data_IF_959210246353
#
_entry.id   IF_959210246353
#
_cell.length_a   1.000
_cell.length_b   1.000
_cell.length_c   1.000
_cell.angle_alpha   90.00
_cell.angle_beta   90.00
_cell.angle_gamma   90.00
#
_symmetry.space_group_name_H-M   'P 1'
#
loop_
_entity.id
_entity.type
_entity.pdbx_description
1 polymer ?
#
# COMPACT_ATOMS: atom_id res chain seq x y z
N UNK A 1 -28.11 -59.00 14.55
CA UNK A 1 -26.98 -59.09 13.94
C UNK A 1 -26.88 -58.16 12.94
N UNK A 2 -27.46 -58.41 11.51
CA UNK A 2 -27.03 -57.36 10.53
C UNK A 2 -27.33 -55.91 10.47
N UNK A 3 -28.45 -55.38 11.32
CA UNK A 3 -28.19 -54.05 11.63
C UNK A 3 -27.44 -53.16 12.39
N UNK A 4 -26.81 -53.86 13.51
CA UNK A 4 -25.81 -53.53 14.33
C UNK A 4 -24.24 -53.24 13.44
N UNK A 5 -24.28 -54.24 12.09
CA UNK A 5 -23.16 -54.14 11.84
C UNK A 5 -23.34 -53.09 10.96
N UNK A 6 -23.84 -52.52 10.32
CA UNK A 6 -24.66 -51.41 9.43
C UNK A 6 -24.73 -50.08 10.31
N UNK A 7 -24.87 -49.68 11.41
CA UNK A 7 -24.79 -48.89 12.17
C UNK A 7 -23.35 -48.36 12.71
N UNK A 8 -22.68 -49.36 12.79
CA UNK A 8 -20.96 -49.34 13.19
C UNK A 8 -20.71 -49.08 12.32
N UNK A 9 -20.73 -49.37 10.99
CA UNK A 9 -19.92 -49.08 9.54
C UNK A 9 -20.65 -47.70 9.01
N UNK A 10 -21.41 -47.41 9.57
CA UNK A 10 -21.70 -45.78 8.82
C UNK A 10 -21.56 -44.76 10.29
N UNK A 11 -21.28 -45.22 11.16
CA UNK A 11 -20.58 -44.00 12.51
C UNK A 11 -19.31 -44.44 12.27
N UNK A 12 -18.35 -45.23 11.39
CA UNK A 12 -16.62 -45.44 11.23
C UNK A 12 -16.83 -44.28 10.46
N UNK A 13 -17.51 -44.44 8.53
CA UNK A 13 -17.54 -43.35 7.42
C UNK A 13 -17.81 -41.92 7.97
N UNK A 14 -18.76 -41.69 9.06
CA UNK A 14 -18.86 -40.15 9.57
C UNK A 14 -17.99 -39.70 10.70
N UNK A 15 -16.84 -40.72 11.48
CA UNK A 15 -15.96 -40.30 11.76
C UNK A 15 -14.81 -39.58 11.00
N UNK A 16 -14.72 -40.58 9.69
CA UNK A 16 -14.01 -40.88 8.62
C UNK A 16 -14.13 -38.99 8.02
N UNK A 17 -15.14 -38.40 7.94
CA UNK A 17 -15.60 -37.83 6.70
C UNK A 17 -14.94 -36.48 7.54
N UNK A 18 -15.66 -36.24 8.78
CA UNK A 18 -15.59 -35.17 10.19
C UNK A 18 -13.74 -34.77 9.99
N UNK A 19 -13.11 -36.14 9.90
CA UNK A 19 -11.62 -35.85 10.09
C UNK A 19 -11.10 -35.30 9.05
N UNK A 20 -11.70 -35.72 7.96
CA UNK A 20 -10.84 -35.61 6.91
C UNK A 20 -11.38 -33.72 6.62
N UNK A 21 -12.38 -33.58 6.60
CA UNK A 21 -13.18 -31.92 6.76
C UNK A 21 -12.19 -30.72 7.71
N UNK A 22 -11.90 -31.30 9.16
CA UNK A 22 -10.97 -30.96 9.99
C UNK A 22 -9.64 -31.09 9.40
N UNK A 23 -9.05 -31.76 9.34
CA UNK A 23 -7.88 -31.65 8.46
C UNK A 23 -7.60 -30.67 7.16
N UNK A 24 -8.41 -30.51 6.64
CA UNK A 24 -8.96 -29.88 5.23
C UNK A 24 -8.93 -28.28 5.82
N UNK A 25 -9.79 -27.90 7.01
CA UNK A 25 -9.69 -26.59 7.31
C UNK A 25 -8.91 -26.40 8.13
N UNK A 26 -8.01 -26.96 8.88
CA UNK A 26 -6.57 -26.77 9.33
C UNK A 26 -5.63 -26.05 8.52
N UNK A 27 -5.38 -27.02 7.75
CA UNK A 27 -4.43 -26.83 6.53
C UNK A 27 -4.71 -25.26 5.63
N UNK A 28 -5.62 -25.37 5.26
CA UNK A 28 -6.04 -23.45 4.76
C UNK A 28 -6.72 -22.86 5.92
N UNK A 29 -6.59 -22.85 7.08
CA UNK A 29 -5.88 -21.93 7.92
C UNK A 29 -4.71 -21.59 8.39
N UNK A 30 -4.05 -22.79 8.41
CA UNK A 30 -2.69 -22.34 8.46
C UNK A 30 -1.90 -21.97 6.80
N UNK A 31 -2.51 -22.34 5.53
CA UNK A 31 -2.31 -21.69 4.73
C UNK A 31 -2.58 -19.71 4.64
N UNK A 32 -3.55 -19.65 4.78
CA UNK A 32 -4.03 -18.61 4.87
C UNK A 32 -3.94 -17.52 5.80
N UNK A 33 -3.17 -17.81 7.41
CA UNK A 33 -2.89 -17.03 8.03
C UNK A 33 -1.12 -17.21 7.17
N UNK A 34 -0.36 -18.20 6.99
CA UNK A 34 1.09 -17.83 5.92
C UNK A 34 0.61 -16.46 4.77
N UNK A 35 -0.01 -16.98 4.36
CA UNK A 35 -0.08 -15.98 3.07
C UNK A 35 -0.74 -14.68 3.61
N UNK A 36 -1.43 -14.18 4.75
CA UNK A 36 -1.78 -13.03 5.50
C UNK A 36 -0.44 -12.77 6.13
N UNK A 37 0.39 -13.32 6.59
CA UNK A 37 1.69 -12.95 7.51
C UNK A 37 2.60 -12.52 6.68
N UNK A 38 3.04 -13.21 5.35
CA UNK A 38 4.20 -13.19 4.53
C UNK A 38 3.87 -12.51 3.48
N UNK A 39 2.60 -12.95 2.99
CA UNK A 39 2.58 -12.29 0.88
C UNK A 39 1.88 -11.09 0.80
N UNK A 40 0.87 -11.04 1.47
CA UNK A 40 -0.26 -9.74 1.27
C UNK A 40 -0.74 -9.48 2.52
N UNK A 41 -0.67 -8.14 2.62
CA UNK A 41 -1.34 -7.82 3.64
C UNK A 41 -2.54 -6.36 3.12
N UNK A 42 -3.65 -6.16 3.96
CA UNK A 42 -4.90 -5.22 3.75
C UNK A 42 -4.36 -3.98 4.50
N UNK A 43 -4.71 -3.13 3.54
CA UNK A 43 -4.89 -1.61 4.22
C UNK A 43 -6.30 -0.66 3.67
N UNK A 44 -6.32 0.55 4.95
CA UNK A 44 -7.63 1.08 4.44
C UNK A 44 -6.57 2.49 4.15
N UNK A 45 -7.63 2.89 3.24
CA UNK A 45 -6.72 4.31 2.47
C UNK A 45 -7.36 5.93 3.61
N UNK A 46 -7.04 6.82 4.21
CA UNK A 46 -7.68 7.26 5.50
C UNK A 46 -7.67 8.51 4.90
N UNK A 47 -6.32 9.04 4.13
CA UNK A 47 -6.51 10.25 3.88
C UNK A 47 -6.58 10.54 2.26
N UNK A 48 -6.68 11.82 1.89
CA UNK A 48 -6.65 12.36 0.29
C UNK A 48 -4.99 12.79 -0.58
N UNK A 49 -4.27 12.09 -0.10
CA UNK A 49 -2.87 12.51 -0.24
C UNK A 49 -2.18 11.43 -1.54
N UNK A 50 -3.15 10.72 -1.50
CA UNK A 50 -3.19 9.94 -3.52
C UNK A 50 -4.26 9.64 -3.95
N UNK A 51 -5.45 11.10 -3.73
CA UNK A 51 -6.12 11.34 -4.76
C UNK A 51 -5.65 12.08 -6.38
N UNK A 52 -5.68 11.28 -7.26
CA UNK A 52 -6.71 10.95 -7.82
C UNK A 52 -6.54 8.76 -7.85
N UNK A 53 -5.43 8.53 -7.84
CA UNK A 53 -4.92 6.89 -7.62
C UNK A 53 -5.73 6.49 -6.37
N UNK A 54 -5.66 6.83 -5.38
CA UNK A 54 -6.80 6.44 -4.26
C UNK A 54 -7.70 7.21 -3.75
N UNK A 55 -8.44 6.73 -2.93
CA UNK A 55 -9.77 7.46 -3.03
C UNK A 55 -9.91 7.25 -0.76
N UNK A 56 -10.01 8.00 -0.39
CA UNK A 56 -10.31 7.76 0.81
C UNK A 56 -11.64 6.69 0.97
N UNK A 57 -11.23 5.54 1.77
CA UNK A 57 -12.40 4.81 1.89
C UNK A 57 -11.74 3.81 0.99
N UNK A 58 -10.93 3.76 0.20
CA UNK A 58 -10.26 2.55 -0.98
C UNK A 58 -9.95 1.92 0.32
N UNK A 59 -9.92 0.33 0.35
CA UNK A 59 -9.18 -0.78 0.97
C UNK A 59 -8.36 -1.35 0.18
N UNK A 60 -7.19 -1.35 -0.30
CA UNK A 60 -6.10 -1.82 -0.67
C UNK A 60 -5.33 -3.05 -0.44
N UNK A 61 -4.76 -4.13 -1.31
CA UNK A 61 -3.51 -5.31 -1.27
C UNK A 61 -2.34 -4.72 -1.51
N UNK A 62 -1.54 -4.99 -0.20
CA UNK A 62 0.12 -4.83 -0.42
C UNK A 62 1.04 -5.78 -0.63
N UNK A 63 1.40 -6.18 -1.75
CA UNK A 63 2.33 -7.22 -1.47
C UNK A 63 3.61 -7.05 -1.09
N UNK A 64 4.06 -7.73 0.37
CA UNK A 64 4.75 -8.08 1.00
C UNK A 64 5.91 -8.42 0.79
N UNK A 65 5.89 -9.11 -0.18
CA UNK A 65 7.28 -10.33 -0.63
C UNK A 65 7.67 -10.09 -1.79
N UNK A 66 7.20 -8.76 -2.83
CA UNK A 66 8.02 -8.51 -3.78
C UNK A 66 9.35 -7.91 -3.33
N UNK A 67 9.72 -7.48 -2.67
CA UNK A 67 10.53 -6.53 -1.74
C UNK A 67 11.39 -7.39 -1.17
N UNK A 68 11.43 -8.56 -0.12
CA UNK A 68 11.69 -9.35 0.85
C UNK A 68 10.77 -10.27 1.70
N UNK A 69 11.26 -11.15 2.14
CA UNK A 69 11.01 -11.57 3.18
C UNK A 69 11.27 -10.73 4.76
N UNK A 70 10.31 -10.31 5.69
CA UNK A 70 10.04 -9.81 6.99
C UNK A 70 10.24 -10.75 7.88
N UNK A 71 10.67 -11.00 8.80
CA UNK A 71 10.00 -11.64 10.07
C UNK A 71 9.01 -10.70 10.82
N UNK A 72 7.87 -11.48 10.58
CA UNK A 72 6.38 -10.27 11.24
C UNK A 72 6.64 -9.88 12.79
N UNK A 73 7.72 -10.17 13.95
CA UNK A 73 7.27 -10.58 15.32
C UNK A 73 9.13 -9.32 15.41
N UNK A 74 10.19 -9.36 14.50
CA UNK A 74 11.31 -8.86 15.11
C UNK A 74 11.69 -7.39 13.71
N UNK A 75 10.78 -7.62 12.62
CA UNK A 75 11.00 -6.43 11.67
C UNK A 75 11.77 -6.01 11.19
N UNK A 76 12.90 -7.85 11.15
CA UNK A 76 13.92 -7.50 10.75
C UNK A 76 13.85 -8.31 8.93
N UNK A 77 14.01 -7.79 8.18
CA UNK A 77 14.58 -8.92 6.65
C UNK A 77 15.31 -10.00 6.66
N UNK A 78 14.57 -10.94 6.70
CA UNK A 78 15.14 -12.25 6.86
C UNK A 78 15.98 -11.99 4.83
N UNK A 79 15.55 -12.22 4.21
CA UNK A 79 15.79 -12.14 2.88
C UNK A 79 15.22 -10.79 2.13
N UNK A 80 16.01 -9.71 1.59
CA UNK A 80 15.90 -8.81 0.41
C UNK A 80 16.37 -8.86 -1.03
N UNK A 81 15.38 -9.26 -2.02
CA UNK A 81 15.48 -9.71 -3.31
C UNK A 81 15.13 -8.57 -4.26
N UNK A 82 14.32 -7.68 -4.00
CA UNK A 82 13.79 -7.23 -4.90
C UNK A 82 13.65 -5.34 -4.04
N UNK A 83 13.92 -4.44 -5.15
CA UNK A 83 13.67 -2.61 -4.62
C UNK A 83 12.69 -1.97 -5.06
N UNK A 84 11.97 -0.96 -4.53
CA UNK A 84 11.13 -0.21 -5.42
C UNK A 84 11.50 0.36 -6.45
N UNK A 85 10.80 0.42 -7.16
CA UNK A 85 10.93 1.24 -8.94
C UNK A 85 10.20 2.35 -9.06
N UNK A 86 10.77 3.05 -9.90
CA UNK A 86 10.23 4.52 -10.00
C UNK A 86 8.55 4.35 -10.27
N UNK A 87 7.61 5.07 -9.92
CA UNK A 87 6.09 4.94 -10.20
C UNK A 87 5.60 3.98 -8.92
N UNK A 88 6.44 3.08 -8.68
CA UNK A 88 5.90 2.07 -7.70
C UNK A 88 5.38 3.00 -6.71
N UNK A 89 3.28 2.44 -6.21
CA UNK A 89 3.09 3.03 -5.06
C UNK A 89 3.46 1.84 -3.73
N UNK A 90 4.10 2.42 -2.77
CA UNK A 90 4.26 1.75 -1.26
C UNK A 90 3.64 2.05 -0.87
N UNK A 91 3.95 1.08 0.37
CA UNK A 91 3.46 1.25 2.01
C UNK A 91 4.85 1.58 2.89
N UNK A 92 4.55 2.12 3.62
CA UNK A 92 6.22 2.34 4.47
C UNK A 92 5.86 2.91 5.32
N UNK A 93 6.11 2.73 6.91
CA UNK A 93 7.00 3.34 7.84
C UNK A 93 7.01 4.25 8.01
N UNK A 94 6.14 5.42 8.46
CA UNK A 94 6.77 6.44 8.43
C UNK A 94 7.78 7.34 9.58
N UNK A 95 8.77 8.08 8.08
CA UNK A 95 10.24 8.15 9.00
C UNK A 95 10.33 8.94 10.29
N UNK A 96 9.54 9.84 10.90
CA UNK A 96 9.41 10.45 12.14
C UNK A 96 8.42 10.26 13.17
N UNK A 97 7.67 8.83 13.21
CA UNK A 97 6.55 8.36 13.79
C UNK A 97 6.51 7.06 13.11
N UNK A 98 7.07 5.70 13.48
CA UNK A 98 7.02 4.31 13.06
C UNK A 98 6.05 3.91 13.15
N UNK A 99 5.17 3.80 14.41
CA UNK A 99 3.83 3.85 14.58
C UNK A 99 2.45 4.35 13.55
N UNK A 100 3.07 4.67 12.66
CA UNK A 100 2.05 5.32 10.87
C UNK A 100 2.44 4.70 10.55
N UNK A 101 1.84 4.12 9.38
CA UNK A 101 1.69 3.54 7.71
C UNK A 101 1.15 4.83 7.23
N UNK A 102 2.24 5.28 6.13
CA UNK A 102 1.96 6.18 5.26
C UNK A 102 2.24 5.57 3.78
N UNK A 103 1.14 6.08 2.65
CA UNK A 103 1.44 5.48 1.56
C UNK A 103 1.99 6.42 0.40
N UNK A 104 2.74 6.27 -0.41
CA UNK A 104 3.20 7.50 -1.34
C UNK A 104 3.51 6.21 -2.77
N UNK A 105 3.55 7.48 -3.81
CA UNK A 105 4.84 7.22 -4.70
C UNK A 105 5.95 7.10 -4.95
N UNK A 106 6.74 6.39 -5.55
CA UNK A 106 8.26 6.80 -5.44
C UNK A 106 8.59 7.38 -6.84
N UNK A 107 9.51 8.41 -6.56
CA UNK A 107 9.47 9.73 -7.73
C UNK A 107 11.24 9.08 -7.48
N UNK A 108 12.18 9.12 -6.67
CA UNK A 108 13.78 9.06 -6.83
C UNK A 108 13.84 7.81 -6.02
N UNK A 109 14.93 7.04 -6.88
CA UNK A 109 15.63 5.90 -6.26
C UNK A 109 16.94 6.70 -6.07
N UNK A 110 17.78 5.48 -5.11
CA UNK A 110 19.41 5.48 -5.07
C UNK A 110 20.02 6.11 -5.93
N UNK A 111 20.69 7.13 -5.61
CA UNK A 111 21.44 8.58 -6.69
C UNK A 111 20.91 9.12 -8.03
N UNK A 112 19.49 9.38 -7.75
CA UNK A 112 19.19 10.19 -8.08
C UNK A 112 18.77 11.59 -7.90
N UNK A 113 18.90 12.49 -8.79
CA UNK A 113 19.04 13.51 -8.39
C UNK A 113 17.39 14.34 -8.42
N UNK A 114 16.68 14.58 -7.32
CA UNK A 114 15.25 15.24 -7.63
C UNK A 114 15.26 17.00 -7.67
N UNK A 115 14.70 17.17 -8.42
CA UNK A 115 14.59 18.81 -7.92
C UNK A 115 13.11 18.99 -8.26
N UNK A 116 12.89 19.88 -7.57
CA UNK A 116 10.91 20.61 -7.96
C UNK A 116 11.40 22.15 -8.38
N UNK A 117 10.58 22.45 -9.32
CA UNK A 117 10.44 23.92 -10.10
C UNK A 117 9.23 24.41 -10.48
N UNK A 118 8.92 24.94 -9.46
CA UNK A 118 7.18 25.86 -10.04
C UNK A 118 6.37 24.64 -10.27
N UNK A 119 6.25 23.73 -9.47
CA UNK A 119 5.46 22.14 -9.33
C UNK A 119 6.09 21.06 -10.36
N UNK A 120 6.69 21.63 -11.34
CA UNK A 120 7.76 20.25 -11.95
C UNK A 120 8.57 20.13 -11.54
N UNK A 121 8.71 18.45 -11.75
CA UNK A 121 9.74 17.78 -10.99
C UNK A 121 10.69 17.34 -11.79
N UNK A 122 11.47 17.41 -11.79
CA UNK A 122 12.94 17.32 -12.55
C UNK A 122 13.48 15.79 -11.67
N UNK A 123 14.12 14.88 -12.77
CA UNK A 123 15.07 13.93 -12.12
C UNK A 123 16.06 13.85 -13.08
N UNK A 124 17.27 13.80 -12.38
CA UNK A 124 18.74 13.83 -13.18
C UNK A 124 18.55 14.84 -14.00
N UNK A 125 17.92 16.23 -14.10
CA UNK A 125 18.05 16.99 -15.14
C UNK A 125 16.72 17.04 -15.97
N UNK A 126 15.88 16.05 -16.05
CA UNK A 126 14.83 16.48 -16.89
C UNK A 126 13.39 15.76 -16.06
N UNK A 127 12.71 16.88 -17.37
CA UNK A 127 11.32 16.87 -16.32
C UNK A 127 10.74 15.23 -16.85
N UNK A 128 10.05 15.40 -15.93
CA UNK A 128 9.52 13.99 -15.18
C UNK A 128 7.92 13.93 -15.96
N UNK A 129 7.36 13.13 -16.40
CA UNK A 129 5.99 12.80 -17.53
C UNK A 129 5.54 12.13 -16.32
N UNK A 130 4.63 13.28 -15.31
CA UNK A 130 3.45 12.74 -14.40
C UNK A 130 2.25 12.28 -14.20
N UNK A 131 1.59 11.68 -14.97
CA UNK A 131 -0.19 11.68 -15.46
C UNK A 131 -0.88 11.63 -14.10
N UNK A 132 -0.42 10.99 -13.24
CA UNK A 132 -0.64 10.95 -11.74
C UNK A 132 -1.09 11.52 -10.85
N UNK A 133 -0.36 12.86 -11.52
CA UNK A 133 0.26 13.82 -10.47
C UNK A 133 -0.95 14.86 -10.26
N UNK A 134 -1.80 15.39 -9.21
CA UNK A 134 -2.77 16.03 -9.36
C UNK A 134 -2.35 17.66 -8.75
N UNK A 135 -2.60 19.18 -9.20
CA UNK A 135 -2.34 19.78 -8.20
C UNK A 135 -3.61 20.78 -8.57
N UNK A 136 -3.96 21.01 -7.25
CA UNK A 136 -5.56 21.48 -6.76
C UNK A 136 -5.36 23.17 -6.55
N UNK A 137 -3.95 23.64 -6.22
CA UNK A 137 -3.99 25.10 -5.67
C UNK A 137 -3.15 25.68 -7.06
N UNK A 138 -3.99 26.78 -7.98
CA UNK A 138 -2.65 27.49 -8.77
C UNK A 138 -1.98 27.87 -8.36
N UNK A 139 -1.62 28.28 -6.93
CA UNK A 139 -0.49 29.01 -6.77
C UNK A 139 0.68 28.02 -6.50
N UNK A 140 1.92 29.10 -6.70
CA UNK A 140 3.34 28.63 -6.56
C UNK A 140 3.95 29.35 -5.43
N UNK A 141 4.14 28.50 -4.50
CA UNK A 141 4.92 28.74 -3.40
C UNK A 141 6.45 28.81 -3.50
N UNK A 142 6.82 29.69 -3.43
CA UNK A 142 7.86 30.40 -3.13
C UNK A 142 9.19 29.34 -2.02
N UNK A 143 10.25 28.52 -2.54
CA UNK A 143 10.67 27.46 -0.99
C UNK A 143 11.45 28.18 -0.11
N UNK A 144 11.11 29.48 0.20
CA UNK A 144 11.02 30.18 1.63
C UNK A 144 10.14 30.19 2.24
N UNK A 145 8.73 29.85 1.80
CA UNK A 145 7.36 29.80 2.26
C UNK A 145 7.39 28.64 2.54
N UNK A 146 7.04 27.52 1.40
CA UNK A 146 6.95 26.24 1.58
C UNK A 146 7.91 25.06 0.98
N UNK A 147 8.33 24.01 0.82
CA UNK A 147 9.16 23.09 -0.01
C UNK A 147 8.25 22.55 -0.99
N UNK A 148 6.97 23.05 -1.17
CA UNK A 148 5.79 22.00 -1.63
C UNK A 148 6.11 22.03 -3.32
N UNK A 149 5.62 23.39 -3.52
CA UNK A 149 6.50 23.73 -5.33
C UNK A 149 7.49 23.94 -5.63
N UNK A 150 8.54 24.34 -4.99
CA UNK A 150 9.94 24.53 -5.06
C UNK A 150 11.15 23.97 -3.93
N UNK A 151 11.77 22.75 -4.74
CA UNK A 151 12.57 22.04 -3.66
C UNK A 151 14.04 21.49 -3.97
N UNK A 152 14.99 21.30 -3.65
CA UNK A 152 16.01 20.72 -3.91
C UNK A 152 16.68 21.78 -4.75
N UNK A 153 18.01 21.39 -5.55
CA UNK A 153 18.13 19.39 -5.91
C UNK A 153 18.67 18.69 -4.58
N UNK A 154 18.61 17.76 -4.48
CA UNK A 154 18.51 16.62 -2.98
C UNK A 154 19.02 15.57 -4.20
N UNK A 155 20.28 14.79 -3.62
CA UNK A 155 20.64 13.20 -3.86
C UNK A 155 19.85 12.44 -3.32
N UNK A 156 19.24 11.08 -3.47
CA UNK A 156 18.62 10.24 -2.91
C UNK A 156 19.98 9.34 -2.37
N UNK A 157 20.12 9.23 -1.12
CA UNK A 157 20.86 8.16 -0.72
C UNK A 157 20.62 6.76 -0.70
N UNK A 158 21.76 6.02 -1.15
CA UNK A 158 21.99 4.95 -1.99
C UNK A 158 21.04 3.66 -1.01
N UNK A 159 20.60 3.70 0.11
CA UNK A 159 20.08 2.85 1.22
C UNK A 159 18.27 3.77 1.41
N UNK A 160 18.02 4.34 0.66
CA UNK A 160 16.68 5.72 0.58
C UNK A 160 15.92 5.63 -0.83
N UNK A 161 14.74 5.50 -0.61
CA UNK A 161 14.33 6.08 -2.03
C UNK A 161 12.90 7.82 -1.32
N UNK A 162 13.04 8.83 -2.46
CA UNK A 162 12.17 9.94 -2.59
C UNK A 162 11.08 9.71 -3.10
N UNK A 163 9.29 9.99 -2.45
CA UNK A 163 8.48 9.53 -2.22
C UNK A 163 7.40 11.35 -2.16
N UNK A 164 6.73 10.94 -3.59
CA UNK A 164 5.39 11.90 -3.39
C UNK A 164 4.25 11.22 -3.51
N UNK A 165 3.06 12.04 -2.79
CA UNK A 165 1.79 11.49 -2.95
C UNK A 165 1.64 12.56 -4.03
N UNK A 166 0.42 12.01 -4.67
CA UNK A 166 0.18 11.94 -6.71
C UNK A 166 -0.80 13.65 -6.16
N UNK A 167 -1.47 13.58 -5.39
CA UNK A 167 -2.20 14.98 -4.82
C UNK A 167 -1.34 16.06 -4.13
N UNK A 168 -0.48 16.46 -5.29
CA UNK A 168 1.28 17.11 -4.69
C UNK A 168 0.72 18.37 -3.95
N UNK A 169 -0.17 18.93 -4.14
CA UNK A 169 -0.85 20.36 -2.87
C UNK A 169 -1.05 19.95 -1.20
N UNK A 170 -2.14 18.83 -1.44
CA UNK A 170 -2.48 18.32 -0.26
C UNK A 170 -1.51 16.82 0.08
N UNK A 171 -0.20 16.78 -0.15
CA UNK A 171 0.54 15.58 0.42
C UNK A 171 1.54 15.98 1.19
N UNK A 172 1.91 15.65 2.28
CA UNK A 172 3.00 15.70 3.18
C UNK A 172 3.76 14.66 3.32
N UNK A 173 5.20 14.85 2.35
CA UNK A 173 5.67 13.87 1.75
C UNK A 173 7.28 13.73 1.89
N UNK A 174 8.68 13.38 1.11
CA UNK A 174 9.38 13.41 0.88
C UNK A 174 10.10 14.92 0.67
N UNK A 175 9.24 15.67 0.14
CA UNK A 175 9.98 17.08 0.63
C UNK A 175 9.87 18.11 1.52
N UNK A 176 9.06 17.23 2.63
CA UNK A 176 9.05 18.27 3.99
C UNK A 176 9.55 17.24 4.55
N UNK A 177 10.03 15.81 4.72
CA UNK A 177 10.78 15.07 5.61
C UNK A 177 12.29 14.39 4.65
N UNK A 178 12.43 14.25 3.72
CA UNK A 178 13.27 14.05 2.78
C UNK A 178 12.94 12.64 2.31
N UNK A 179 13.57 11.39 3.09
CA UNK A 179 13.88 10.14 2.75
C UNK A 179 13.30 9.06 3.20
N UNK A 180 12.86 8.18 2.56
CA UNK A 180 12.22 6.99 3.33
C UNK A 180 13.56 5.68 3.11
N UNK A 181 13.56 5.38 4.04
CA UNK A 181 14.74 4.26 4.37
C UNK A 181 14.43 2.71 4.02
N UNK A 182 15.05 2.40 2.74
CA UNK A 182 14.39 1.01 1.92
C UNK A 182 13.33 0.01 3.28
N UNK A 183 14.76 -0.20 3.99
CA UNK A 183 14.06 -1.21 5.24
C UNK A 183 12.69 -0.73 6.30
N UNK A 184 12.66 0.57 6.06
CA UNK A 184 10.71 1.23 6.12
C UNK A 184 9.86 0.57 5.46
N UNK A 185 9.78 0.33 4.09
CA UNK A 185 9.02 -0.32 3.12
C UNK A 185 8.52 -1.27 3.95
N UNK A 186 7.19 -1.39 3.85
CA UNK A 186 6.53 -2.70 3.93
C UNK A 186 6.19 -3.42 2.66
N UNK A 187 5.61 -2.68 1.37
CA UNK A 187 5.32 -3.29 0.18
C UNK A 187 4.78 -2.63 -0.77
N UNK A 188 4.35 -3.03 -1.99
CA UNK A 188 3.74 -2.08 -2.85
C UNK A 188 2.24 -2.33 -2.99
N UNK A 189 1.42 -1.68 -2.98
CA UNK A 189 0.47 -1.27 -3.16
C UNK A 189 -0.14 -2.01 -4.85
N UNK A 190 -0.76 -3.27 -5.37
CA UNK A 190 -1.63 -3.68 -6.31
C UNK A 190 -2.38 -3.39 -6.74
N UNK A 191 -3.77 -3.42 -6.00
CA UNK A 191 -4.80 -3.77 -6.57
C UNK A 191 -5.91 -3.03 -5.07
N UNK A 192 -7.15 -2.18 -5.42
CA UNK A 192 -8.45 -2.17 -4.99
C UNK A 192 -9.62 -3.25 -4.56
N UNK A 193 -9.20 -4.11 -3.48
CA UNK A 193 -10.11 -4.98 -3.44
C UNK A 193 -12.03 -4.45 -3.14
N UNK A 194 -11.63 -3.09 -2.09
CA UNK A 194 -13.16 -2.75 -1.82
C UNK A 194 -12.56 -1.45 -1.52
N UNK A 195 -13.79 -0.51 -1.73
CA UNK A 195 -13.80 0.96 -1.80
C UNK A 195 -15.50 1.41 -1.16
N UNK A 196 -15.22 2.17 -0.57
CA UNK A 196 -16.77 2.55 -0.09
C UNK A 196 -16.42 4.52 -0.24
N UNK A 197 -17.73 5.11 -0.20
CA UNK A 197 -17.57 6.61 -0.26
C UNK A 197 -17.20 7.04 1.03
N UNK A 198 -16.56 7.25 1.36
CA UNK A 198 -15.85 8.06 3.07
C UNK A 198 -15.52 9.79 3.06
N UNK A 199 -15.95 10.18 1.67
CA UNK A 199 -15.58 11.69 1.97
C UNK A 199 -16.82 12.69 2.66
N UNK A 200 -16.87 12.37 3.85
CA UNK A 200 -16.85 12.92 4.76
C UNK A 200 -18.01 13.94 5.02
N UNK A 201 -19.08 14.06 4.11
CA UNK A 201 -20.31 14.73 4.97
C UNK A 201 -21.09 13.20 5.30
N UNK A 202 -21.95 13.25 6.63
CA UNK A 202 -23.17 12.09 6.73
C UNK A 202 -24.34 13.19 6.19
N UNK A 203 -24.06 12.60 4.87
CA UNK A 203 -25.73 13.03 4.33
C UNK A 203 -26.40 12.23 4.50
N UNK A 204 -27.41 12.27 4.82
CA UNK A 204 -28.81 11.58 5.21
C UNK A 204 -29.33 11.07 3.93
N UNK A 205 -28.45 10.68 2.93
CA UNK A 205 -28.84 10.52 1.54
C UNK A 205 -28.27 9.12 1.31
N UNK A 206 -29.52 8.58 1.42
CA UNK A 206 -29.03 6.33 1.41
C UNK A 206 -28.64 6.35 -0.32
N UNK A 207 -28.68 7.05 -1.05
CA UNK A 207 -27.59 7.15 -2.08
C UNK A 207 -26.46 7.59 -2.48
N UNK A 208 -25.58 8.37 -1.32
CA UNK A 208 -24.06 8.92 -1.07
C UNK A 208 -23.06 7.85 -0.25
N UNK A 209 -24.14 6.87 -0.13
CA UNK A 209 -23.16 6.09 1.08
C UNK A 209 -22.72 5.08 0.78
N UNK A 210 -21.81 5.29 -0.63
CA UNK A 210 -21.98 3.67 -1.71
C UNK A 210 -21.23 3.02 -1.97
N UNK A 211 -21.08 1.66 -1.73
CA UNK A 211 -19.98 1.22 -2.55
C UNK A 211 -19.50 1.75 -3.86
N UNK A 212 -18.26 1.79 -4.03
CA UNK A 212 -17.53 2.49 -5.74
C UNK A 212 -17.37 1.34 -6.07
N UNK A 213 -18.41 0.23 -6.58
CA UNK A 213 -18.02 -0.99 -7.75
C UNK A 213 -17.33 -0.49 -8.60
N UNK A 214 -16.95 0.58 -9.25
CA UNK A 214 -16.09 1.32 -9.90
C UNK A 214 -14.81 0.95 -10.17
N UNK A 215 -14.70 0.78 -8.66
CA UNK A 215 -12.82 0.92 -8.46
C UNK A 215 -12.47 -0.57 -7.77
N UNK A 216 -13.60 -1.47 -8.07
CA UNK A 216 -13.23 -3.01 -7.19
C UNK A 216 -12.69 -3.26 -8.50
N UNK A 217 -11.17 -3.93 -8.18
CA UNK A 217 -10.54 -5.21 -8.76
C UNK A 217 -9.61 -3.71 -9.30
N UNK A 218 -9.81 -2.74 -9.33
CA UNK A 218 -8.64 -1.95 -10.29
C UNK A 218 -7.25 -2.22 -10.20
N UNK A 219 -6.19 -1.89 -10.92
CA UNK A 219 -4.81 -2.43 -10.82
C UNK A 219 -4.10 -0.84 -10.26
N UNK A 220 -3.57 -0.93 -8.95
CA UNK A 220 -2.61 0.15 -8.97
C UNK A 220 -1.08 0.42 -9.56
N UNK A 221 -1.12 1.29 -10.48
CA UNK A 221 -0.15 2.18 -11.27
C UNK A 221 0.67 3.06 -11.33
#
# INVERSE_FOLDING_TARGET
LAQIAQEDQNKSKSKGIVREYAEAIIIAVILALFIRAFVVQAFKIPSGSMKTTLLVGDHILVNKFIYGIKLPVVDRDLVRFGNPNHGDVIVFRYPLDTSKDFIKRVIGLPGDTIQIQDKQVFRNGQLMQEPHARHTDPRILSAGVSPRDNFGPIVVPEHAVFVMGDNRDESYDSRFWKFVDRSAVLGKAFVIYWSWNQDGEVTLDPEQAYVRWDRIGDLIH
#
